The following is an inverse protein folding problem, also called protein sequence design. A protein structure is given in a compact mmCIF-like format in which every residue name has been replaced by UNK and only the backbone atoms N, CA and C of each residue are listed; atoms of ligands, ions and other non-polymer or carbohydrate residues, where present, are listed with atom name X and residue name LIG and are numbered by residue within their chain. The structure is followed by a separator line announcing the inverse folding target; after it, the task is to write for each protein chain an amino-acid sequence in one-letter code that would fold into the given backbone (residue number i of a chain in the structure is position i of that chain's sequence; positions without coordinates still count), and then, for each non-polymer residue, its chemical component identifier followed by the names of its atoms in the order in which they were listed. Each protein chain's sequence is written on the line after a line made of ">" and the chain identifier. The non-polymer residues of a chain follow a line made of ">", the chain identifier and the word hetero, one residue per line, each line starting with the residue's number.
data_IF_214583448323
#
_entry.id   IF_214583448323
#
_cell.length_a   1.000
_cell.length_b   1.000
_cell.length_c   1.000
_cell.angle_alpha   90.00
_cell.angle_beta   90.00
_cell.angle_gamma   90.00
#
_symmetry.space_group_name_H-M   'P 1'
#
loop_
_entity.id
_entity.type
_entity.pdbx_description
1 polymer ?
#
# COMPACT_ATOMS: atom_id res chain seq x y z
N UNK A 1 4.46 15.53 -14.13
CA UNK A 1 4.41 13.69 -14.40
C UNK A 1 4.63 14.09 -15.81
N UNK A 2 4.22 13.00 -15.80
CA UNK A 2 4.34 11.80 -16.86
C UNK A 2 2.94 12.38 -18.33
N UNK A 3 3.31 12.89 -19.28
CA UNK A 3 2.07 13.57 -20.03
C UNK A 3 1.65 11.91 -20.99
N UNK A 4 0.53 11.92 -21.31
CA UNK A 4 0.14 10.76 -22.17
C UNK A 4 1.01 10.10 -22.77
N UNK A 5 1.80 10.47 -23.79
CA UNK A 5 2.84 10.14 -24.56
C UNK A 5 4.13 9.75 -24.08
N UNK A 6 4.18 10.04 -22.87
CA UNK A 6 5.30 9.05 -21.70
C UNK A 6 5.26 8.29 -21.81
N UNK A 7 3.58 7.62 -21.80
CA UNK A 7 3.82 6.14 -21.28
C UNK A 7 2.62 5.50 -22.34
N UNK A 8 2.67 5.53 -23.95
CA UNK A 8 1.61 5.51 -24.41
C UNK A 8 0.82 4.00 -24.57
N UNK A 9 -0.17 3.86 -24.43
CA UNK A 9 -0.10 2.12 -24.81
C UNK A 9 0.30 1.80 -26.21
N UNK A 10 -0.14 0.42 -25.63
CA UNK A 10 0.81 -0.54 -27.22
C UNK A 10 -0.15 -0.08 -28.24
N UNK A 11 -1.12 -0.08 -28.95
CA UNK A 11 -2.06 0.52 -29.93
C UNK A 11 -1.49 2.02 -30.80
N UNK A 12 -1.21 2.99 -29.76
CA UNK A 12 -0.89 4.31 -29.92
C UNK A 12 0.75 3.93 -30.08
N UNK A 13 1.77 3.40 -29.36
CA UNK A 13 3.08 2.94 -30.02
C UNK A 13 3.23 2.55 -31.16
N UNK A 14 2.74 1.66 -31.63
CA UNK A 14 2.32 1.03 -32.89
C UNK A 14 1.85 1.67 -34.01
N UNK A 15 1.47 3.25 -33.63
CA UNK A 15 0.85 4.39 -35.23
C UNK A 15 -0.83 3.37 -35.22
N UNK A 16 -1.33 2.10 -34.67
CA UNK A 16 -2.16 0.99 -35.02
C UNK A 16 -3.95 1.99 -34.86
N UNK A 17 -4.81 2.40 -35.85
CA UNK A 17 -5.85 2.39 -35.88
C UNK A 17 -6.79 1.68 -34.67
N UNK A 18 -7.33 2.36 -33.17
CA UNK A 18 -7.84 2.03 -32.89
C UNK A 18 -8.76 1.02 -32.92
N UNK A 19 -9.94 1.50 -34.30
CA UNK A 19 -11.17 0.47 -34.70
C UNK A 19 -10.41 -0.63 -34.84
N UNK A 20 -9.46 -0.96 -35.06
CA UNK A 20 -8.74 -2.30 -35.34
C UNK A 20 -9.02 -3.13 -34.25
N UNK A 21 -9.17 -2.63 -32.58
CA UNK A 21 -9.54 -3.86 -31.53
C UNK A 21 -10.64 -3.90 -31.13
N UNK A 22 -11.74 -2.75 -31.86
CA UNK A 22 -13.11 -2.65 -32.01
C UNK A 22 -13.51 -3.75 -32.45
N UNK A 23 -14.83 -4.97 -31.91
CA UNK A 23 -15.36 -5.51 -32.88
C UNK A 23 -16.37 -5.35 -33.25
N UNK A 24 -16.95 -5.04 -33.96
CA UNK A 24 -18.63 -4.84 -34.40
C UNK A 24 -19.53 -5.35 -33.58
N UNK A 25 -20.30 -4.85 -33.08
CA UNK A 25 -21.63 -5.56 -32.45
C UNK A 25 -21.19 -6.21 -30.80
N UNK A 26 -20.00 -5.64 -30.14
CA UNK A 26 -19.61 -5.75 -28.48
C UNK A 26 -19.39 -4.58 -28.25
N UNK A 27 -20.18 -5.03 -27.03
CA UNK A 27 -19.57 -3.58 -26.26
C UNK A 27 -18.84 -3.48 -24.88
N UNK A 28 -17.75 -2.81 -24.78
CA UNK A 28 -17.42 -2.77 -23.31
C UNK A 28 -18.60 -2.78 -22.33
N UNK A 29 -18.70 -3.25 -21.42
CA UNK A 29 -19.02 -3.47 -20.14
C UNK A 29 -18.95 -2.30 -18.82
N UNK A 30 -19.82 -1.68 -18.86
CA UNK A 30 -19.77 -0.45 -18.46
C UNK A 30 -20.54 -0.44 -17.30
N UNK A 31 -20.42 -0.95 -15.57
CA UNK A 31 -21.56 -0.88 -14.61
C UNK A 31 -21.49 0.86 -14.47
N UNK A 32 -22.57 1.50 -14.00
CA UNK A 32 -22.82 2.75 -13.35
C UNK A 32 -21.90 3.43 -11.87
N UNK A 33 -21.69 2.09 -11.08
CA UNK A 33 -20.93 2.31 -10.23
C UNK A 33 -19.49 2.17 -10.48
N UNK A 34 -18.86 1.44 -11.48
CA UNK A 34 -17.41 1.97 -11.52
C UNK A 34 -17.08 3.48 -12.19
N UNK A 35 -18.11 3.69 -13.41
CA UNK A 35 -18.40 5.32 -13.77
C UNK A 35 -18.53 6.23 -12.33
N UNK A 36 -19.24 6.17 -11.61
CA UNK A 36 -20.32 7.25 -10.58
C UNK A 36 -18.69 7.16 -9.66
N UNK A 37 -17.56 6.24 -9.10
CA UNK A 37 -17.26 5.84 -8.46
C UNK A 37 -15.60 6.66 -9.25
N UNK A 38 -15.25 6.27 -10.38
CA UNK A 38 -13.88 7.18 -10.83
C UNK A 38 -14.69 8.79 -10.69
N UNK A 39 -15.80 9.04 -11.28
CA UNK A 39 -16.35 10.51 -11.26
C UNK A 39 -15.76 11.20 -10.05
N UNK A 40 -16.35 10.51 -8.84
CA UNK A 40 -16.10 11.05 -7.66
C UNK A 40 -14.82 11.17 -7.37
N UNK A 41 -14.26 10.35 -7.16
CA UNK A 41 -12.42 10.54 -7.40
C UNK A 41 -12.27 11.49 -8.10
N UNK A 42 -12.32 11.51 -8.99
CA UNK A 42 -11.86 12.68 -10.29
C UNK A 42 -12.21 14.37 -9.70
N UNK A 43 -13.56 14.14 -9.31
CA UNK A 43 -13.89 15.98 -8.94
C UNK A 43 -13.25 16.16 -7.30
N UNK A 44 -13.42 15.05 -6.54
CA UNK A 44 -12.41 14.98 -5.08
C UNK A 44 -11.01 15.29 -5.64
N UNK A 45 -10.47 14.78 -6.21
CA UNK A 45 -8.90 15.43 -6.87
C UNK A 45 -8.53 16.75 -7.57
N UNK A 46 -9.55 16.91 -8.37
CA UNK A 46 -9.90 18.50 -8.51
C UNK A 46 -9.99 19.48 -7.53
N UNK A 47 -11.10 18.87 -6.68
CA UNK A 47 -11.02 20.04 -5.37
C UNK A 47 -9.79 19.96 -4.15
N UNK A 48 -9.39 18.98 -4.06
CA UNK A 48 -7.81 18.59 -3.31
C UNK A 48 -7.16 20.08 -3.98
N UNK A 49 -6.91 20.29 -5.47
CA UNK A 49 -5.84 20.94 -6.39
C UNK A 49 -6.26 22.19 -6.64
N UNK A 50 -7.41 22.50 -6.65
CA UNK A 50 -8.12 23.75 -6.68
C UNK A 50 -7.88 24.51 -5.31
N UNK A 51 -8.55 23.85 -4.29
CA UNK A 51 -8.63 24.49 -3.13
C UNK A 51 -7.61 24.07 -2.43
N UNK A 52 -6.79 23.58 -2.59
CA UNK A 52 -4.84 23.28 -2.29
C UNK A 52 -5.13 23.23 -0.83
N UNK A 53 -6.06 21.76 -0.51
CA UNK A 53 -6.20 20.82 0.54
C UNK A 53 -5.87 19.68 0.22
N UNK A 54 -5.56 18.96 1.31
CA UNK A 54 -5.37 17.81 1.56
C UNK A 54 -4.19 17.10 0.63
N UNK A 55 -4.16 15.94 -0.04
CA UNK A 55 -2.82 15.50 -0.89
C UNK A 55 -3.33 14.81 -1.89
N UNK A 56 -3.04 15.79 -3.31
CA UNK A 56 -3.21 15.68 -4.44
C UNK A 56 -2.60 14.14 -4.92
N UNK A 57 -3.50 13.38 -5.70
CA UNK A 57 -3.27 12.07 -6.15
C UNK A 57 -2.86 12.21 -7.57
N UNK A 58 -1.77 11.87 -8.33
CA UNK A 58 -1.08 12.14 -9.46
C UNK A 58 -1.48 10.84 -10.31
N UNK A 59 -1.97 9.66 -9.91
CA UNK A 59 -2.31 8.76 -10.39
C UNK A 59 -3.24 8.24 -9.46
N UNK A 60 -4.47 7.64 -9.30
CA UNK A 60 -5.38 6.62 -8.56
C UNK A 60 -5.56 5.60 -9.59
N UNK A 61 -5.73 4.76 -9.08
CA UNK A 61 -6.06 3.51 -9.50
C UNK A 61 -7.21 2.85 -8.87
N UNK A 62 -8.19 2.44 -9.61
CA UNK A 62 -9.20 1.49 -9.16
C UNK A 62 -9.54 -0.18 -9.08
N UNK A 63 -9.53 -1.09 -8.77
CA UNK A 63 -9.85 -2.03 -8.80
C UNK A 63 -10.72 -3.18 -8.13
N UNK A 64 -12.35 -2.53 -8.94
CA UNK A 64 -13.41 -3.41 -8.33
C UNK A 64 -13.40 -4.57 -7.55
N UNK A 65 -12.24 -5.92 -8.16
CA UNK A 65 -12.04 -6.93 -7.51
C UNK A 65 -11.62 -7.21 -6.22
N UNK A 66 -11.07 -6.23 -6.14
CA UNK A 66 -10.04 -6.46 -4.91
C UNK A 66 -10.15 -5.15 -3.81
N UNK A 67 -10.80 -4.31 -4.15
CA UNK A 67 -11.16 -3.07 -3.38
C UNK A 67 -10.00 -2.34 -2.89
N UNK A 68 -9.21 -2.40 -4.23
CA UNK A 68 -7.61 -2.15 -4.30
C UNK A 68 -7.56 -0.89 -4.55
N UNK A 69 -6.65 0.51 -4.02
CA UNK A 69 -6.78 1.82 -4.13
C UNK A 69 -5.51 1.69 -4.31
N UNK A 70 -4.60 2.01 -5.59
CA UNK A 70 -3.23 2.11 -5.60
C UNK A 70 -3.14 3.38 -6.32
N UNK A 71 -2.06 4.16 -5.46
CA UNK A 71 -1.44 5.51 -5.54
C UNK A 71 -0.09 5.55 -6.27
N UNK A 72 0.47 5.78 -7.34
CA UNK A 72 1.41 5.93 -8.15
C UNK A 72 2.36 7.42 -8.27
N UNK A 73 3.29 7.93 -8.45
CA UNK A 73 3.60 9.25 -8.76
C UNK A 73 4.39 8.86 -10.61
N UNK A 74 3.89 9.03 -11.49
CA UNK A 74 4.18 8.86 -12.90
C UNK A 74 5.10 10.42 -13.74
N UNK A 75 6.47 9.99 -13.56
CA UNK A 75 7.12 10.96 -13.74
C UNK A 75 7.69 10.65 -15.59
N UNK A 76 7.95 11.94 -16.21
CA UNK A 76 8.06 12.71 -17.11
C UNK A 76 9.21 11.33 -17.81
N UNK A 77 8.97 10.76 -19.19
CA UNK A 77 10.29 10.01 -19.91
C UNK A 77 11.21 11.49 -20.61
N UNK A 78 11.95 11.78 -20.59
CA UNK A 78 13.05 11.80 -20.97
C UNK A 78 13.02 12.16 -22.84
N UNK A 79 12.95 10.67 -22.52
CA UNK A 79 12.48 11.12 -24.43
C UNK A 79 11.33 10.87 -25.19
N UNK A 80 10.37 11.30 -24.51
CA UNK A 80 9.07 11.08 -25.25
C UNK A 80 8.99 11.93 -26.35
N UNK A 81 8.13 11.77 -27.59
CA UNK A 81 8.03 11.68 -28.41
C UNK A 81 7.31 13.06 -28.78
N UNK A 82 7.27 13.67 -27.90
CA UNK A 82 6.15 14.77 -27.47
C UNK A 82 7.33 16.09 -27.61
N UNK A 83 7.41 17.27 -28.46
CA UNK A 83 8.16 17.94 -28.44
C UNK A 83 8.03 19.01 -27.00
N UNK A 84 6.73 19.39 -26.72
CA UNK A 84 6.24 20.25 -26.25
C UNK A 84 6.69 19.98 -24.63
N UNK A 85 5.86 18.23 -24.78
CA UNK A 85 6.38 17.76 -22.90
C UNK A 85 7.91 17.80 -22.96
N UNK A 86 9.17 18.08 -23.71
CA UNK A 86 10.37 18.23 -23.48
C UNK A 86 10.55 19.32 -23.23
N UNK A 87 10.24 20.47 -23.78
CA UNK A 87 10.59 21.77 -22.84
C UNK A 87 9.74 22.26 -22.01
N UNK A 88 8.76 21.33 -21.52
CA UNK A 88 7.99 21.37 -20.49
C UNK A 88 8.79 20.70 -19.55
N UNK A 89 9.35 19.79 -19.07
CA UNK A 89 10.63 18.83 -18.66
C UNK A 89 11.53 20.09 -17.80
N UNK A 90 12.15 20.75 -19.07
CA UNK A 90 13.19 21.43 -19.07
C UNK A 90 12.93 22.67 -18.28
N UNK A 91 11.85 23.41 -18.39
CA UNK A 91 11.02 24.44 -17.88
C UNK A 91 10.88 24.24 -16.05
N UNK A 92 10.52 22.59 -15.95
CA UNK A 92 10.14 22.41 -14.54
C UNK A 92 11.15 21.18 -13.96
N UNK A 93 12.21 21.51 -14.50
CA UNK A 93 13.58 20.32 -13.92
C UNK A 93 13.72 20.71 -12.10
N UNK A 94 13.55 19.38 -11.55
CA UNK A 94 13.82 19.85 -10.19
C UNK A 94 12.38 20.26 -9.48
N UNK A 95 11.24 19.92 -10.28
CA UNK A 95 10.01 20.17 -9.65
C UNK A 95 9.31 18.87 -8.58
N UNK A 96 9.41 18.55 -7.43
CA UNK A 96 9.11 17.74 -6.80
C UNK A 96 7.63 18.39 -6.23
N UNK A 97 6.38 16.92 -6.49
CA UNK A 97 5.19 17.23 -5.98
C UNK A 97 5.55 17.97 -4.54
N UNK A 98 4.34 19.19 -4.28
CA UNK A 98 3.75 19.36 -3.00
C UNK A 98 3.95 17.91 -1.88
N UNK A 99 4.75 17.56 -1.86
CA UNK A 99 3.89 16.26 -0.03
C UNK A 99 3.98 17.30 0.89
N UNK A 100 2.32 17.85 1.00
CA UNK A 100 2.07 18.32 2.67
C UNK A 100 2.48 17.03 3.41
N UNK A 101 3.58 17.04 3.73
CA UNK A 101 3.36 15.96 5.23
C UNK A 101 3.09 16.75 5.90
N UNK A 102 1.13 16.34 5.97
CA UNK A 102 0.51 16.34 7.13
C UNK A 102 1.00 16.09 8.59
N UNK A 103 1.76 16.74 8.23
CA UNK A 103 2.05 17.22 10.24
C UNK A 103 0.34 17.61 10.63
N UNK A 104 -0.37 16.60 11.06
CA UNK A 104 -1.48 16.85 11.40
C UNK A 104 -0.84 17.73 12.73
N UNK A 105 -1.31 19.00 12.73
CA UNK A 105 -1.27 19.83 14.04
C UNK A 105 -1.67 18.87 15.20
N UNK A 106 -1.63 18.08 15.90
CA UNK A 106 -1.37 17.43 17.03
C UNK A 106 -1.36 18.45 17.67
N UNK A 107 -2.68 19.53 18.20
CA UNK A 107 -2.28 20.45 19.05
C UNK A 107 -3.22 19.22 19.78
N UNK A 108 -2.39 18.88 20.56
CA UNK A 108 -2.41 18.11 21.75
C UNK A 108 -3.88 19.14 22.98
N UNK A 109 -5.03 18.87 22.99
CA UNK A 109 -5.98 19.76 23.80
C UNK A 109 -5.68 18.77 24.84
N UNK A 110 -5.07 19.24 26.21
CA UNK A 110 -5.03 19.05 27.53
C UNK A 110 -6.35 19.57 28.21
N UNK A 111 -6.77 17.77 28.13
CA UNK A 111 -8.51 17.60 28.17
C UNK A 111 -8.15 17.47 29.85
N UNK A 112 -9.10 17.05 30.98
CA UNK A 112 -8.39 16.72 32.35
C UNK A 112 -9.13 15.02 32.07
N UNK A 113 -7.70 14.66 32.14
CA UNK A 113 -7.49 12.99 32.06
C UNK A 113 -7.87 12.62 33.62
N UNK A 114 -9.10 12.28 34.11
CA UNK A 114 -9.63 11.55 35.23
C UNK A 114 -9.29 10.20 35.11
N UNK A 115 -9.02 9.97 34.27
CA UNK A 115 -8.80 8.25 33.75
C UNK A 115 -7.13 8.00 33.77
N UNK A 116 -6.45 8.86 33.88
CA UNK A 116 -4.65 8.39 33.80
C UNK A 116 -4.55 7.83 32.11
N UNK A 117 -4.82 8.24 31.55
CA UNK A 117 -4.71 7.47 29.71
C UNK A 117 -3.23 8.01 29.54
N UNK A 118 -2.63 7.44 29.49
CA UNK A 118 -1.07 7.73 29.01
C UNK A 118 -1.40 7.39 27.37
N UNK A 119 -0.21 8.21 26.87
CA UNK A 119 0.09 7.45 24.92
C UNK A 119 1.42 6.83 25.42
N UNK A 120 1.34 5.58 25.56
CA UNK A 120 2.67 4.67 25.62
C UNK A 120 3.91 5.34 23.76
N UNK A 121 4.58 5.42 23.82
CA UNK A 121 5.35 5.59 22.70
C UNK A 121 5.95 3.68 22.76
N UNK A 122 5.56 3.31 21.31
CA UNK A 122 5.94 1.91 21.81
C UNK A 122 7.03 2.22 20.33
N UNK A 123 8.72 2.66 21.18
CA UNK A 123 9.69 2.05 20.68
C UNK A 123 9.87 0.48 20.56
N UNK A 124 9.92 -0.64 19.60
CA UNK A 124 9.93 -1.70 19.35
C UNK A 124 10.63 -2.05 20.31
N UNK A 125 9.70 -2.63 21.57
CA UNK A 125 10.67 -3.64 22.60
C UNK A 125 9.29 -4.37 23.20
N UNK A 126 9.21 -5.43 22.80
CA UNK A 126 7.63 -6.33 23.17
C UNK A 126 7.97 -7.23 24.42
N UNK A 127 9.12 -6.64 25.49
CA UNK A 127 8.47 -6.82 26.64
C UNK A 127 9.27 -5.83 27.82
N UNK A 128 8.16 -5.04 28.15
CA UNK A 128 7.38 -4.52 29.48
C UNK A 128 6.68 -4.08 29.65
N UNK A 129 5.63 -4.81 30.20
CA UNK A 129 4.40 -4.65 30.99
C UNK A 129 4.76 -4.05 32.66
N UNK A 130 4.84 -2.58 31.86
CA UNK A 130 5.44 -1.50 33.34
C UNK A 130 4.01 -1.04 33.79
N UNK A 131 2.84 -1.71 34.39
CA UNK A 131 1.73 -0.88 35.15
C UNK A 131 2.41 0.09 36.24
N UNK A 132 1.94 1.18 35.90
CA UNK A 132 2.46 2.75 36.46
C UNK A 132 1.33 2.53 37.83
N UNK A 133 1.56 2.32 38.90
CA UNK A 133 0.81 2.53 40.15
C UNK A 133 0.40 3.80 39.85
N UNK A 134 -0.57 4.38 39.55
CA UNK A 134 -1.63 5.50 40.02
C UNK A 134 -1.88 5.89 41.30
N UNK A 135 -2.04 6.73 41.87
CA UNK A 135 -2.12 6.91 43.47
C UNK A 135 -3.50 7.03 44.14
N UNK A 136 -4.46 6.26 43.18
CA UNK A 136 -5.81 5.67 43.43
C UNK A 136 -6.27 4.54 44.09
N UNK A 137 -7.18 4.65 44.85
CA UNK A 137 -7.76 3.44 45.59
C UNK A 137 -7.49 1.98 45.14
N UNK A 138 -7.31 0.94 45.37
CA UNK A 138 -6.85 -0.12 44.95
C UNK A 138 -7.97 -1.02 43.79
N UNK A 139 -7.97 -0.97 42.78
CA UNK A 139 -8.79 -1.71 42.26
C UNK A 139 -8.59 -3.23 41.94
N UNK A 140 -9.26 -4.26 43.02
CA UNK A 140 -9.47 -5.10 42.99
C UNK A 140 -9.37 -6.30 42.17
N UNK A 141 -8.97 -6.75 40.89
CA UNK A 141 -9.32 -7.95 40.09
C UNK A 141 -10.12 -8.91 40.77
N UNK A 142 -11.34 -8.93 40.15
CA UNK A 142 -12.49 -9.59 40.00
C UNK A 142 -12.03 -11.26 40.43
N UNK A 143 -11.01 -11.20 39.26
CA UNK A 143 -11.01 -12.77 38.45
C UNK A 143 -9.04 -12.58 38.14
N UNK A 144 -8.60 -13.32 38.98
CA UNK A 144 -7.37 -13.81 38.62
C UNK A 144 -7.00 -14.36 37.28
N UNK A 145 -5.88 -13.32 37.01
CA UNK A 145 -5.51 -13.43 35.16
C UNK A 145 -4.73 -15.35 35.59
N UNK A 146 -5.45 -16.32 34.58
CA UNK A 146 -5.16 -17.49 34.34
C UNK A 146 -3.29 -17.44 33.53
N UNK A 147 -2.35 -18.23 34.97
CA UNK A 147 -0.90 -18.62 34.22
C UNK A 147 -0.88 -18.92 32.79
N UNK A 148 -0.07 -18.37 31.98
CA UNK A 148 -0.18 -19.24 30.61
C UNK A 148 0.43 -20.19 30.92
N UNK A 149 -0.51 -21.45 30.89
CA UNK A 149 -0.49 -23.31 30.99
C UNK A 149 0.46 -23.14 29.60
N UNK A 150 1.63 -23.45 29.60
CA UNK A 150 2.12 -23.93 28.22
C UNK A 150 1.45 -25.22 28.02
N UNK A 151 0.26 -25.35 27.66
CA UNK A 151 0.11 -27.07 27.20
C UNK A 151 0.78 -27.39 25.97
N UNK A 152 1.89 -27.95 26.45
CA UNK A 152 2.55 -29.13 25.29
C UNK A 152 1.37 -29.57 24.61
N UNK A 153 0.52 -29.46 23.68
CA UNK A 153 -0.46 -30.28 23.05
C UNK A 153 0.41 -30.91 21.95
N UNK A 154 0.28 -32.39 22.32
CA UNK A 154 0.63 -33.40 20.66
C UNK A 154 -0.66 -33.43 20.45
N UNK A 155 -0.05 -32.47 19.10
CA UNK A 155 -0.98 -32.74 18.17
C UNK A 155 -0.50 -33.72 17.36
N UNK A 156 -1.24 -35.32 17.73
CA UNK A 156 -1.57 -36.37 16.78
C UNK A 156 -1.88 -35.50 15.36
N UNK A 157 -0.93 -35.10 15.21
CA UNK A 157 -0.89 -34.63 13.24
C UNK A 157 -0.80 -35.97 12.17
N UNK A 158 -1.49 -36.57 11.45
CA UNK A 158 -2.01 -37.80 10.78
C UNK A 158 -0.75 -37.65 9.62
N UNK A 159 0.32 -37.77 9.95
CA UNK A 159 1.46 -37.69 9.00
C UNK A 159 1.08 -39.10 7.71
N UNK A 160 1.45 -38.45 6.48
CA UNK A 160 1.47 -39.11 5.29
C UNK A 160 2.59 -39.06 5.29
N UNK A 161 3.27 -39.80 4.95
CA UNK A 161 4.86 -40.29 4.40
C UNK A 161 5.00 -39.44 3.30
N UNK A 162 5.60 -38.42 3.46
CA UNK A 162 6.30 -37.91 2.22
C UNK A 162 7.83 -38.18 2.14
N UNK A 163 8.11 -38.95 1.28
CA UNK A 163 10.03 -39.79 0.89
C UNK A 163 10.72 -38.22 0.24
N UNK A 164 11.19 -37.65 1.14
CA UNK A 164 11.89 -36.62 1.13
C UNK A 164 13.32 -37.07 1.48
N UNK A 165 14.30 -36.83 0.58
CA UNK A 165 15.88 -37.36 0.45
C UNK A 165 16.24 -35.95 1.35
N UNK A 166 16.81 -36.13 2.47
CA UNK A 166 17.64 -35.29 3.53
C UNK A 166 18.72 -34.32 2.50
N UNK A 167 18.42 -33.37 3.06
CA UNK A 167 19.24 -31.30 2.44
C UNK A 167 20.83 -31.80 2.21
N UNK A 168 21.26 -32.85 3.17
CA UNK A 168 22.16 -33.65 3.40
C UNK A 168 22.99 -34.51 2.16
N UNK A 169 22.07 -35.21 1.52
CA UNK A 169 22.23 -36.20 0.31
C UNK A 169 22.10 -35.33 -0.93
N UNK A 170 21.70 -34.01 -0.88
CA UNK A 170 21.43 -33.26 -2.28
C UNK A 170 22.44 -32.45 -2.19
N UNK A 171 23.21 -32.01 -0.66
CA UNK A 171 24.61 -31.20 -1.15
C UNK A 171 25.66 -32.22 -1.54
N UNK A 172 25.46 -33.59 -1.10
CA UNK A 172 26.12 -34.35 -1.86
C UNK A 172 26.28 -34.49 -3.15
N UNK A 173 25.27 -34.73 -4.22
CA UNK A 173 24.85 -35.01 -5.23
C UNK A 173 25.19 -34.19 -6.32
N UNK A 174 24.96 -32.61 -5.83
CA UNK A 174 25.48 -31.25 -6.69
C UNK A 174 26.86 -31.02 -6.43
N UNK A 175 27.74 -31.86 -5.51
CA UNK A 175 29.42 -31.19 -5.24
C UNK A 175 29.97 -32.58 -6.28
N UNK A 176 29.32 -33.99 -6.15
CA UNK A 176 30.09 -35.21 -7.59
C UNK A 176 29.92 -34.74 -8.57
N UNK A 177 28.64 -34.06 -9.21
CA UNK A 177 28.33 -33.25 -10.53
C UNK A 177 29.73 -32.30 -11.21
N UNK A 178 30.04 -31.14 -10.32
CA UNK A 178 30.76 -29.99 -10.53
C UNK A 178 32.50 -30.67 -10.66
N UNK A 179 32.77 -31.89 -10.22
CA UNK A 179 33.45 -32.92 -10.57
C UNK A 179 34.05 -33.39 -11.52
N UNK A 180 33.39 -33.37 -13.03
CA UNK A 180 33.68 -33.72 -14.43
C UNK A 180 33.54 -32.83 -15.41
#
# INVERSE_FOLDING_TARGET
>A
TACFECSPPLIVSLGGDEKTLKREGVCAASLPTTMGLIAALLVQNVLKYTLSFGQVSYYLGYNALKDFFPTWPMRPNPNCTNTACIKCQEKYKGWTPPVKDSKEADVEQEYENEWGIEVEEEEGNEDALKISKGNGEQLKYAFQPAKPQIETKEEKENGEEDDGEGVEDLMASLKALQSS
#
